data_IF_628810904111
#
_entry.id   IF_628810904111
#
_cell.length_a   1.000
_cell.length_b   1.000
_cell.length_c   1.000
_cell.angle_alpha   90.00
_cell.angle_beta   90.00
_cell.angle_gamma   90.00
#
_symmetry.space_group_name_H-M   'P 1'
#
loop_
_entity.id
_entity.type
_entity.pdbx_description
1 polymer ?
#
# COMPACT_ATOMS: atom_id res chain seq x y z
N UNK A 1 -8.38 11.38 9.13
CA UNK A 1 -7.37 10.97 9.42
C UNK A 1 -7.17 10.24 10.95
N UNK A 2 -6.49 9.27 11.12
CA UNK A 2 -6.55 8.66 12.78
C UNK A 2 -4.82 8.45 12.74
N UNK A 3 -4.31 8.36 14.00
CA UNK A 3 -3.15 8.00 14.31
C UNK A 3 -3.50 6.44 14.53
N UNK A 4 -2.51 5.41 14.22
CA UNK A 4 -2.68 4.64 13.96
C UNK A 4 -1.78 2.95 13.99
N UNK A 5 -2.46 1.55 14.98
CA UNK A 5 -1.78 1.05 14.96
C UNK A 5 -0.99 0.07 14.55
N UNK A 6 -0.79 0.66 12.74
CA UNK A 6 0.15 -0.22 11.87
C UNK A 6 1.49 0.53 12.27
N UNK A 7 2.22 -0.63 12.70
CA UNK A 7 3.76 -0.75 12.71
C UNK A 7 4.54 0.43 11.97
N UNK A 8 4.41 0.00 10.59
CA UNK A 8 5.13 0.93 9.90
C UNK A 8 4.69 1.96 9.40
N UNK A 9 3.59 2.99 9.39
CA UNK A 9 3.18 4.28 9.03
C UNK A 9 2.70 4.77 10.47
N UNK A 10 2.42 6.43 10.58
CA UNK A 10 1.83 7.06 11.74
C UNK A 10 0.52 7.14 11.91
N UNK A 11 0.06 7.55 10.82
CA UNK A 11 -1.47 7.67 10.20
C UNK A 11 -1.80 6.82 9.65
N UNK A 12 -3.26 6.38 9.10
CA UNK A 12 -4.14 6.28 8.08
C UNK A 12 -5.47 7.32 7.40
N UNK A 13 -5.55 7.26 6.30
CA UNK A 13 -6.16 8.48 5.70
C UNK A 13 -6.64 7.82 4.29
N UNK A 14 -8.31 7.81 3.98
CA UNK A 14 -9.04 6.62 3.42
C UNK A 14 -9.82 8.44 2.87
N UNK A 15 -9.07 9.12 2.35
CA UNK A 15 -10.25 10.20 1.76
C UNK A 15 -11.20 10.04 0.49
N UNK A 16 -11.35 8.69 -0.03
CA UNK A 16 -12.39 8.36 -1.69
C UNK A 16 -13.14 7.44 -0.27
N UNK A 17 -14.46 7.79 -0.40
CA UNK A 17 -15.39 6.47 0.12
C UNK A 17 -16.33 6.46 -0.68
N UNK A 18 -17.33 5.64 -0.21
CA UNK A 18 -18.72 5.51 -0.56
C UNK A 18 -19.50 6.40 -0.67
N UNK A 19 -20.25 6.97 -1.22
CA UNK A 19 -21.57 8.19 -0.69
C UNK A 19 -22.45 7.53 0.70
N UNK A 20 -22.44 6.51 0.49
CA UNK A 20 -22.99 5.48 1.27
C UNK A 20 -22.34 5.21 2.53
N UNK A 21 -22.45 4.91 4.22
CA UNK A 21 -22.12 5.07 4.85
C UNK A 21 -20.80 3.72 4.77
N UNK A 22 -19.77 3.56 5.22
CA UNK A 22 -18.37 2.65 5.63
C UNK A 22 -17.88 2.52 4.11
N UNK A 23 -17.26 1.43 3.56
CA UNK A 23 -16.38 1.22 2.60
C UNK A 23 -16.69 0.63 1.49
N UNK A 24 -15.69 0.13 0.61
CA UNK A 24 -16.50 -0.87 -0.33
C UNK A 24 -14.94 -1.13 -1.75
N UNK A 25 -14.39 -2.85 -1.51
CA UNK A 25 -14.02 -2.81 -2.19
C UNK A 25 -14.47 -4.41 -2.98
N UNK A 26 -13.31 -4.78 -3.67
CA UNK A 26 -14.08 -6.08 -4.89
C UNK A 26 -12.45 -7.32 -4.07
N UNK A 27 -13.18 -8.60 -3.79
CA UNK A 27 -12.05 -9.49 -3.14
C UNK A 27 -11.35 -9.92 -4.51
N UNK A 28 -9.92 -9.64 -4.50
CA UNK A 28 -9.27 -9.60 -6.22
C UNK A 28 -7.99 -11.30 -5.57
N UNK A 29 -7.91 -11.48 -4.56
CA UNK A 29 -6.85 -12.53 -4.47
C UNK A 29 -7.19 -13.38 -3.11
N UNK A 30 -6.96 -14.46 -2.70
CA UNK A 30 -7.18 -15.47 -1.56
C UNK A 30 -6.72 -14.54 -0.34
N UNK A 31 -5.93 -13.41 -0.38
CA UNK A 31 -5.64 -12.32 0.74
C UNK A 31 -6.58 -11.67 0.82
N UNK A 32 -8.02 -11.51 0.42
CA UNK A 32 -9.66 -10.63 0.69
C UNK A 32 -10.32 -11.81 1.55
N UNK A 33 -9.52 -12.59 1.68
CA UNK A 33 -10.98 -13.58 1.91
C UNK A 33 -11.18 -13.03 3.77
N UNK A 34 -10.44 -12.67 4.44
CA UNK A 34 -10.73 -12.40 5.66
C UNK A 34 -10.44 -10.95 5.59
N UNK A 35 -10.56 -10.21 4.73
CA UNK A 35 -10.38 -8.75 4.82
C UNK A 35 -10.66 -8.03 6.22
N UNK A 36 -9.67 -7.49 6.60
CA UNK A 36 -10.26 -6.54 8.05
C UNK A 36 -11.20 -5.48 7.82
N UNK A 37 -10.93 -4.75 6.42
CA UNK A 37 -11.42 -3.59 6.08
C UNK A 37 -12.79 -4.01 5.68
N UNK A 38 -13.46 -5.24 5.34
CA UNK A 38 -14.68 -6.01 5.15
C UNK A 38 -15.35 -6.37 6.30
N UNK A 39 -14.92 -6.84 7.19
CA UNK A 39 -14.83 -6.73 9.01
C UNK A 39 -15.81 -5.76 9.31
N UNK A 40 -14.43 -5.02 9.61
CA UNK A 40 -15.35 -3.33 9.80
C UNK A 40 -16.52 -3.14 8.92
N UNK A 41 -16.43 -3.01 7.64
CA UNK A 41 -18.00 -2.18 7.33
C UNK A 41 -18.85 -3.05 7.91
N UNK A 42 -18.90 -4.73 7.66
CA UNK A 42 -20.03 -5.55 8.02
C UNK A 42 -20.39 -5.08 9.78
N UNK A 43 -19.17 -4.70 10.50
CA UNK A 43 -19.73 -3.90 12.02
C UNK A 43 -19.81 -2.34 12.11
N UNK A 44 -19.38 -1.75 11.21
CA UNK A 44 -19.74 -0.25 11.46
C UNK A 44 -20.16 0.32 9.94
N UNK A 45 -20.35 -0.18 9.30
CA UNK A 45 -20.49 0.54 8.16
C UNK A 45 -21.76 0.14 6.94
N UNK A 46 -22.00 -0.15 5.88
CA UNK A 46 -23.52 -0.31 4.69
C UNK A 46 -23.76 -2.09 5.02
N UNK A 47 -22.82 -2.82 5.88
CA UNK A 47 -22.91 -3.85 5.65
C UNK A 47 -23.22 -4.76 4.47
N UNK A 48 -22.58 -4.39 3.86
CA UNK A 48 -22.46 -4.94 2.05
C UNK A 48 -21.06 -5.94 2.07
N UNK A 49 -20.77 -7.01 1.82
CA UNK A 49 -19.96 -7.50 1.24
C UNK A 49 -19.06 -6.78 0.31
N UNK A 50 -17.11 -7.30 0.36
CA UNK A 50 -16.81 -6.83 -0.97
C UNK A 50 -16.78 -7.73 -1.98
N UNK A 51 -17.66 -7.21 -2.80
CA UNK A 51 -17.56 -8.58 -4.16
C UNK A 51 -17.80 -7.65 -5.13
N UNK A 52 -17.60 -7.68 -6.36
CA UNK A 52 -17.55 -7.16 -8.11
C UNK A 52 -19.20 -6.76 -7.94
N UNK A 53 -20.21 -7.24 -7.62
CA UNK A 53 -21.72 -7.07 -7.62
C UNK A 53 -21.84 -5.43 -6.72
N UNK A 54 -21.68 -5.81 -5.54
CA UNK A 54 -21.25 -4.70 -4.53
C UNK A 54 -20.96 -3.41 -4.97
N UNK A 55 -19.61 -4.05 -5.71
CA UNK A 55 -18.50 -2.90 -5.82
C UNK A 55 -18.96 -2.21 -7.14
N UNK A 56 -19.52 -2.66 -7.98
CA UNK A 56 -20.23 -1.59 -9.87
C UNK A 56 -21.41 -1.03 -9.13
N UNK A 57 -22.29 -1.21 -8.17
CA UNK A 57 -23.25 -0.92 -7.59
C UNK A 57 -22.90 -0.03 -6.59
N UNK A 58 -21.53 0.76 -6.41
CA UNK A 58 -21.40 1.79 -5.54
C UNK A 58 -20.69 2.39 -6.60
N UNK A 59 -21.52 3.89 -5.59
CA UNK A 59 -20.91 5.37 -6.22
C UNK A 59 -20.05 6.16 -4.87
N UNK A 60 -19.16 6.74 -5.38
CA UNK A 60 -17.93 7.11 -4.76
C UNK A 60 -17.81 8.62 -4.53
N UNK A 61 -17.58 9.67 -3.67
CA UNK A 61 -17.20 10.74 -3.22
C UNK A 61 -15.71 10.87 -2.40
N UNK A 62 -15.26 12.16 -3.11
CA UNK A 62 -14.55 12.74 -2.18
C UNK A 62 -14.67 13.50 -0.51
N UNK A 63 -14.00 12.81 0.13
CA UNK A 63 -14.17 13.21 1.54
C UNK A 63 -13.12 13.90 1.86
N UNK A 64 -14.03 15.52 1.71
CA UNK A 64 -13.23 17.20 1.90
C UNK A 64 -12.60 17.06 3.06
N UNK A 65 -13.12 16.40 4.11
CA UNK A 65 -12.62 16.42 5.77
C UNK A 65 -11.28 15.69 6.08
N UNK A 66 -11.33 14.34 4.94
CA UNK A 66 -9.59 13.87 5.20
C UNK A 66 -8.80 14.63 4.44
N UNK A 67 -9.63 15.54 3.25
CA UNK A 67 -8.63 15.89 2.42
C UNK A 67 -7.48 17.05 3.40
N UNK A 68 -8.87 17.69 4.36
CA UNK A 68 -8.55 18.87 5.18
C UNK A 68 -7.11 18.86 6.17
N UNK A 69 -7.29 16.92 6.89
CA UNK A 69 -6.62 16.67 7.58
C UNK A 69 -5.38 16.40 7.14
N UNK A 70 -5.21 15.85 5.94
CA UNK A 70 -3.86 15.83 5.25
C UNK A 70 -3.08 16.58 5.37
N UNK A 71 -3.63 18.12 4.78
CA UNK A 71 -3.05 19.73 4.97
C UNK A 71 -2.18 19.84 6.70
N UNK A 72 -2.88 18.67 7.63
CA UNK A 72 -2.56 19.14 9.51
C UNK A 72 -1.64 17.46 9.66
N UNK A 73 -1.22 16.79 8.60
CA UNK A 73 -0.29 16.15 9.39
C UNK A 73 1.25 16.70 9.65
N UNK A 74 1.54 16.23 11.00
CA UNK A 74 2.96 16.51 11.09
C UNK A 74 4.06 16.74 9.92
N UNK A 75 5.27 17.28 9.93
CA UNK A 75 6.24 17.32 9.10
C UNK A 75 7.00 15.78 9.55
N UNK A 76 7.64 15.42 7.88
CA UNK A 76 7.96 13.92 8.51
C UNK A 76 7.01 12.86 9.06
N UNK A 77 5.86 12.71 9.01
CA UNK A 77 4.85 11.54 8.51
C UNK A 77 5.12 10.83 7.91
N UNK A 78 4.79 9.79 8.11
CA UNK A 78 4.17 8.52 6.88
C UNK A 78 3.09 8.36 7.04
N UNK A 79 2.50 8.43 5.91
CA UNK A 79 0.57 8.28 6.18
C UNK A 79 0.45 7.20 4.79
N UNK A 80 -0.57 6.24 5.38
CA UNK A 80 -0.44 4.61 4.68
C UNK A 80 -2.06 5.36 3.91
N UNK A 81 -2.20 5.60 3.00
CA UNK A 81 -3.66 6.03 1.87
C UNK A 81 -4.13 5.31 1.52
N UNK A 82 -5.46 5.24 1.89
CA UNK A 82 -6.61 4.52 1.15
C UNK A 82 -6.89 2.72 2.30
N UNK A 83 -6.26 2.59 3.16
CA UNK A 83 -6.28 1.73 3.88
C UNK A 83 -7.46 0.56 3.81
N UNK A 84 -8.29 1.35 3.80
CA UNK A 84 -9.91 0.74 4.02
C UNK A 84 -10.41 0.43 2.42
N UNK A 85 -10.18 0.99 1.78
CA UNK A 85 -9.66 0.71 0.13
C UNK A 85 -9.42 0.83 -0.51
N UNK A 86 -8.72 -0.41 -1.61
CA UNK A 86 -8.18 -0.22 -3.01
C UNK A 86 -8.33 0.83 -3.33
N UNK A 87 -7.24 2.35 -3.71
CA UNK A 87 -7.20 3.73 -4.35
C UNK A 87 -7.81 3.26 -5.66
N UNK A 88 -6.55 2.48 -6.62
CA UNK A 88 -6.48 1.68 -7.75
C UNK A 88 -8.02 0.61 -7.99
N UNK A 89 -9.22 0.61 -6.93
CA UNK A 89 -10.05 0.00 -7.66
C UNK A 89 -10.68 0.53 -8.41
N UNK A 90 -10.84 -0.30 -9.53
CA UNK A 90 -11.94 -0.05 -11.10
C UNK A 90 -12.37 1.11 -11.25
N UNK A 91 -13.77 0.66 -10.10
CA UNK A 91 -14.97 1.78 -10.10
C UNK A 91 -14.76 2.96 -9.27
N UNK A 92 -13.23 3.38 -8.86
CA UNK A 92 -12.75 4.92 -8.68
C UNK A 92 -12.58 5.59 -9.79
N UNK A 93 -12.98 6.73 -9.79
CA UNK A 93 -12.76 7.59 -10.93
C UNK A 93 -11.15 7.93 -10.57
N UNK A 94 -10.48 8.27 -11.89
CA UNK A 94 -9.40 8.75 -11.75
C UNK A 94 -9.26 10.35 -11.44
N UNK A 95 -10.19 10.80 -11.92
CA UNK A 95 -10.42 12.56 -11.20
C UNK A 95 -10.43 12.45 -9.70
N UNK A 96 -10.72 11.39 -8.63
CA UNK A 96 -10.91 11.53 -7.65
C UNK A 96 -9.37 10.61 -7.23
N UNK A 97 -8.32 9.86 -7.64
CA UNK A 97 -7.21 9.87 -7.55
C UNK A 97 -6.70 10.97 -7.63
N UNK A 98 -6.68 11.94 -9.08
CA UNK A 98 -6.26 12.89 -9.05
C UNK A 98 -6.26 13.87 -8.09
N UNK A 99 -8.14 14.15 -7.35
CA UNK A 99 -7.70 15.30 -6.25
C UNK A 99 -6.80 14.95 -5.40
N UNK A 100 -6.68 13.44 -4.49
CA UNK A 100 -5.83 12.82 -3.72
C UNK A 100 -4.76 13.53 -4.31
N UNK A 101 -4.03 12.93 -5.15
CA UNK A 101 -2.52 12.96 -5.26
C UNK A 101 -1.96 15.17 -5.51
N UNK A 102 -3.52 15.54 -5.80
CA UNK A 102 -3.04 16.59 -5.64
C UNK A 102 -2.96 17.70 -4.01
N UNK A 103 -3.76 16.64 -2.86
CA UNK A 103 -3.34 17.33 -1.68
C UNK A 103 -1.91 16.43 -1.36
N UNK A 104 -1.06 15.50 -1.90
CA UNK A 104 -0.24 14.90 -1.60
C UNK A 104 0.79 15.92 -1.99
N UNK A 105 0.98 17.14 -3.31
CA UNK A 105 2.10 17.33 -3.92
C UNK A 105 1.97 18.48 -3.04
N UNK A 106 0.47 19.13 -2.20
CA UNK A 106 0.55 20.39 -1.35
C UNK A 106 1.48 19.97 0.11
N UNK A 107 2.11 18.70 0.14
CA UNK A 107 2.79 17.99 1.54
C UNK A 107 3.83 17.24 0.72
N UNK A 108 5.02 18.49 0.44
CA UNK A 108 6.46 17.43 0.02
C UNK A 108 6.72 17.01 1.44
N UNK A 109 6.79 17.24 2.53
CA UNK A 109 7.36 17.04 3.99
C UNK A 109 6.27 15.79 4.34
N UNK A 110 5.63 15.26 3.96
CA UNK A 110 4.94 13.88 4.24
C UNK A 110 5.00 13.02 3.58
N UNK A 111 5.58 11.47 3.97
CA UNK A 111 5.15 10.42 2.51
C UNK A 111 4.23 9.78 2.67
N UNK A 112 3.70 9.79 1.54
CA UNK A 112 2.29 8.80 1.56
C UNK A 112 2.66 7.70 0.92
N UNK A 113 1.98 7.04 1.92
CA UNK A 113 2.38 4.99 1.58
C UNK A 113 0.89 4.57 0.92
N UNK A 114 0.91 4.14 -0.37
CA UNK A 114 0.26 3.42 -1.35
C UNK A 114 0.40 1.70 -1.70
N UNK A 115 -0.68 1.05 -0.93
CA UNK A 115 -0.85 -0.37 -1.24
C UNK A 115 -2.08 -0.63 -2.08
N UNK A 116 -1.62 -1.71 -3.34
CA UNK A 116 -2.94 -2.02 -3.89
C UNK A 116 -2.58 -3.24 -4.39
N UNK A 117 -3.26 -4.15 -4.93
CA UNK A 117 -3.38 -5.36 -5.38
C UNK A 117 -3.71 -5.34 -6.61
N UNK A 118 -3.91 -3.77 -7.39
CA UNK A 118 -4.20 -3.65 -8.63
C UNK A 118 -3.20 -2.45 -9.75
N UNK A 119 -2.06 -3.26 -9.73
CA UNK A 119 -0.46 -2.88 -10.01
C UNK A 119 -1.05 -1.51 -11.81
N UNK A 120 -1.75 -2.65 -12.31
CA UNK A 120 -2.22 -1.91 -13.59
C UNK A 120 -3.02 -0.97 -13.65
N UNK A 121 -3.68 -0.67 -12.64
CA UNK A 121 -4.38 0.38 -12.67
C UNK A 121 -3.47 1.88 -12.43
N UNK A 122 -2.56 1.69 -12.04
CA UNK A 122 -1.43 2.71 -11.30
C UNK A 122 -0.98 3.10 -13.20
N UNK A 123 -0.65 2.42 -14.01
CA UNK A 123 -0.10 2.71 -15.45
C UNK A 123 -1.38 3.76 -16.25
N UNK A 124 -2.09 2.65 -15.96
CA UNK A 124 -3.86 3.72 -16.77
C UNK A 124 -4.22 4.84 -16.08
N UNK A 125 -3.85 5.38 -14.61
CA UNK A 125 -3.55 6.51 -13.79
C UNK A 125 -2.39 7.32 -14.44
N UNK A 126 -1.48 7.10 -14.55
CA UNK A 126 -0.21 7.76 -15.24
C UNK A 126 -0.59 8.26 -16.44
N UNK A 127 -1.29 7.27 -17.55
CA UNK A 127 -1.31 7.64 -18.74
C UNK A 127 -3.12 8.17 -18.66
N UNK A 128 -3.89 8.45 -18.00
CA UNK A 128 -4.76 9.11 -17.97
C UNK A 128 -4.11 10.78 -17.41
N UNK A 129 -3.79 10.82 -16.63
CA UNK A 129 -2.97 12.01 -15.75
C UNK A 129 -2.15 12.71 -17.10
N UNK A 130 -1.24 12.19 -17.84
CA UNK A 130 -0.33 12.92 -18.55
C UNK A 130 -1.27 13.08 -19.83
N UNK A 131 -2.78 12.47 -20.36
CA UNK A 131 -3.80 13.04 -21.19
C UNK A 131 -4.53 14.24 -20.85
N UNK A 132 -4.96 14.50 -19.74
CA UNK A 132 -5.71 15.34 -19.22
C UNK A 132 -5.16 16.40 -18.52
N UNK A 133 -4.57 16.50 -17.65
CA UNK A 133 -3.59 17.52 -17.42
C UNK A 133 -3.05 17.97 -17.97
N UNK A 134 -1.71 17.91 -18.35
CA UNK A 134 -0.65 18.66 -19.42
C UNK A 134 0.02 17.51 -19.75
N UNK A 135 0.47 17.35 -20.96
CA UNK A 135 1.43 16.29 -21.68
C UNK A 135 2.85 17.12 -21.23
N UNK A 136 3.09 18.59 -21.29
CA UNK A 136 4.33 19.02 -20.89
C UNK A 136 4.25 19.16 -19.19
N UNK A 137 4.13 18.69 -18.35
CA UNK A 137 4.06 18.67 -17.09
C UNK A 137 4.53 17.01 -16.85
N UNK A 138 4.30 16.00 -17.60
CA UNK A 138 4.38 14.81 -17.24
C UNK A 138 5.80 14.59 -16.56
N UNK A 139 6.94 15.34 -17.27
CA UNK A 139 8.42 15.41 -16.83
C UNK A 139 8.90 16.17 -15.89
N UNK A 140 8.55 16.79 -14.99
CA UNK A 140 9.53 17.35 -14.14
C UNK A 140 8.83 17.32 -12.97
N UNK A 141 8.95 16.18 -12.26
CA UNK A 141 8.51 15.90 -10.63
C UNK A 141 6.96 15.63 -11.15
N UNK A 142 6.88 14.53 -11.76
CA UNK A 142 5.35 14.02 -11.04
C UNK A 142 5.17 12.55 -11.79
N UNK A 143 5.22 11.49 -10.87
CA UNK A 143 4.66 11.53 -9.70
C UNK A 143 5.24 12.17 -8.52
N UNK A 144 4.93 12.73 -7.35
CA UNK A 144 5.69 13.10 -6.41
C UNK A 144 6.39 12.48 -5.78
N UNK A 145 7.93 13.16 -5.23
CA UNK A 145 8.67 12.20 -4.98
C UNK A 145 8.31 11.60 -3.79
N UNK A 146 7.51 12.06 -2.99
CA UNK A 146 6.88 11.62 -1.87
C UNK A 146 5.83 10.63 -1.61
N UNK A 147 5.90 9.93 -2.46
CA UNK A 147 4.88 9.20 -2.85
C UNK A 147 5.33 7.53 -2.77
N UNK A 148 5.52 6.64 -2.33
CA UNK A 148 5.73 5.34 -2.05
C UNK A 148 4.40 4.40 -2.53
N UNK A 149 4.85 4.10 -4.18
CA UNK A 149 4.45 2.75 -4.68
C UNK A 149 4.21 1.18 -4.07
N UNK A 150 3.66 0.73 -3.47
CA UNK A 150 3.47 -0.86 -3.23
C UNK A 150 2.27 -1.71 -3.59
N UNK A 151 2.64 -3.12 -3.72
CA UNK A 151 1.92 -4.22 -4.29
C UNK A 151 1.74 -5.55 -2.98
N UNK A 152 0.20 -6.01 -2.99
CA UNK A 152 0.33 -6.50 -1.92
C UNK A 152 0.75 -8.38 -3.11
N UNK A 153 1.57 -9.06 -1.86
CA UNK A 153 1.47 -10.50 -2.54
C UNK A 153 1.47 -11.14 -1.34
N UNK A 154 0.67 -12.22 -1.56
CA UNK A 154 0.10 -13.24 -0.44
C UNK A 154 0.28 -14.38 -0.89
N UNK A 155 1.02 -15.10 -1.78
CA UNK A 155 1.41 -16.26 -2.58
C UNK A 155 2.15 -15.91 -3.61
N UNK A 156 2.82 -16.97 -3.99
CA UNK A 156 3.50 -17.13 -5.41
C UNK A 156 2.73 -16.71 -6.54
N UNK A 157 1.19 -16.93 -6.69
CA UNK A 157 0.68 -16.61 -7.39
C UNK A 157 0.69 -15.04 -8.13
N UNK A 158 0.22 -14.15 -6.78
CA UNK A 158 0.37 -13.11 -7.15
C UNK A 158 1.66 -11.96 -6.94
N UNK A 159 3.03 -13.33 -7.25
CA UNK A 159 4.05 -12.29 -7.13
C UNK A 159 4.10 -11.34 -8.96
N UNK A 160 3.50 -11.54 -9.97
CA UNK A 160 3.35 -10.91 -10.90
C UNK A 160 3.00 -10.06 -10.68
N UNK A 161 2.68 -9.38 -9.63
CA UNK A 161 2.56 -7.68 -9.04
C UNK A 161 3.60 -6.86 -9.14
N UNK A 162 4.68 -7.98 -8.63
CA UNK A 162 5.78 -6.97 -8.21
C UNK A 162 6.51 -6.88 -9.50
N UNK A 163 6.52 -7.55 -10.66
CA UNK A 163 6.38 -7.48 -12.62
C UNK A 163 5.99 -6.00 -12.66
N UNK A 164 4.76 -6.03 -12.78
CA UNK A 164 3.93 -4.93 -12.94
C UNK A 164 5.07 -3.62 -12.21
N UNK A 165 5.06 -3.46 -11.04
CA UNK A 165 5.90 -2.57 -10.62
C UNK A 165 7.07 -2.19 -10.59
N UNK A 166 8.00 -3.25 -11.29
CA UNK A 166 8.98 -3.11 -11.41
C UNK A 166 9.10 -2.77 -12.95
N UNK A 167 8.35 -2.90 -14.38
CA UNK A 167 8.28 -2.67 -15.30
C UNK A 167 7.67 -1.19 -15.18
N UNK A 168 6.92 -0.65 -14.40
CA UNK A 168 6.39 0.90 -14.54
C UNK A 168 7.57 1.42 -14.00
N UNK A 169 8.36 0.78 -12.87
CA UNK A 169 9.85 2.19 -12.63
C UNK A 169 10.31 2.00 -13.82
N UNK A 170 10.61 1.35 -14.71
CA UNK A 170 11.52 0.73 -16.13
C UNK A 170 10.75 2.06 -16.89
N UNK A 171 9.71 1.69 -17.27
CA UNK A 171 8.96 2.50 -18.32
C UNK A 171 8.66 4.06 -17.66
N UNK A 172 8.72 4.38 -16.68
CA UNK A 172 8.52 5.56 -15.82
C UNK A 172 9.70 6.08 -14.96
N UNK A 173 10.78 6.31 -15.53
CA UNK A 173 12.22 6.19 -15.16
C UNK A 173 11.69 7.89 -13.52
N UNK A 174 11.09 8.59 -13.79
CA UNK A 174 10.69 9.65 -12.86
C UNK A 174 10.12 8.95 -11.98
N UNK A 175 9.23 7.63 -11.69
CA UNK A 175 8.28 7.35 -10.50
C UNK A 175 9.14 7.12 -9.42
N UNK A 176 8.25 7.48 -8.08
CA UNK A 176 9.40 7.78 -6.98
C UNK A 176 10.24 6.50 -6.43
N UNK A 177 11.59 7.20 -5.95
CA UNK A 177 12.77 5.90 -6.23
C UNK A 177 12.33 4.62 -4.68
N UNK A 178 10.97 5.16 -4.05
CA UNK A 178 10.72 3.96 -3.20
C UNK A 178 9.38 3.01 -4.00
N UNK A 179 9.91 1.78 -4.32
CA UNK A 179 8.88 1.05 -4.45
C UNK A 179 8.80 -0.19 -3.41
N UNK A 180 7.79 -0.56 -3.00
CA UNK A 180 7.91 -2.14 -1.71
C UNK A 180 6.65 -2.66 -2.43
N UNK A 181 7.26 -4.00 -1.67
CA UNK A 181 5.97 -5.11 -1.46
C UNK A 181 5.57 -5.52 -0.29
N UNK A 182 4.22 -5.67 0.17
CA UNK A 182 3.28 -6.06 1.39
C UNK A 182 3.10 -7.36 1.00
N UNK A 183 4.41 -8.42 1.80
CA UNK A 183 3.98 -9.77 1.76
C UNK A 183 2.85 -10.49 2.75
N UNK A 184 1.69 -9.75 2.74
CA UNK A 184 0.49 -9.63 3.69
C UNK A 184 -0.97 -9.85 3.45
N UNK A 185 -1.15 -10.91 3.67
CA UNK A 185 -1.18 -12.12 4.84
C UNK A 185 -0.65 -12.71 4.09
N UNK A 186 0.63 -13.25 4.74
CA UNK A 186 1.61 -14.16 3.98
C UNK A 186 1.11 -15.92 4.20
N UNK A 187 0.44 -16.42 3.13
CA UNK A 187 -0.77 -17.22 2.95
C UNK A 187 0.12 -18.49 2.25
N UNK A 188 1.55 -18.37 1.74
CA UNK A 188 2.08 -19.35 0.85
C UNK A 188 3.98 -19.10 0.64
N UNK A 189 4.53 -20.14 0.45
CA UNK A 189 5.73 -20.16 0.22
C UNK A 189 5.90 -19.31 -1.26
N UNK A 190 6.59 -18.27 -1.36
CA UNK A 190 6.61 -17.31 -2.23
C UNK A 190 8.08 -18.09 -3.11
N UNK A 191 8.68 -18.73 -2.58
CA UNK A 191 9.54 -19.20 -3.64
C UNK A 191 10.93 -17.73 -4.20
N UNK A 192 11.92 -18.32 -4.59
CA UNK A 192 12.54 -17.69 -5.63
C UNK A 192 12.16 -16.74 -6.05
N UNK A 193 12.48 -15.25 -5.52
CA UNK A 193 12.09 -14.19 -6.44
C UNK A 193 13.52 -12.92 -6.64
N UNK A 194 13.19 -12.18 -7.95
CA UNK A 194 14.32 -10.94 -8.25
C UNK A 194 13.23 -9.85 -7.18
N UNK A 195 14.11 -8.78 -6.41
CA UNK A 195 13.45 -8.11 -5.96
C UNK A 195 14.36 -6.62 -6.45
N UNK A 196 14.76 -6.57 -7.37
CA UNK A 196 15.57 -5.57 -8.23
C UNK A 196 14.68 -4.53 -8.59
N UNK A 197 14.41 -3.48 -8.01
CA UNK A 197 13.82 -2.42 -8.13
C UNK A 197 12.77 -1.71 -6.80
N UNK A 198 13.19 -3.19 -6.06
CA UNK A 198 11.92 -3.02 -4.88
C UNK A 198 12.94 -2.16 -3.53
N UNK A 199 12.74 -1.50 -2.89
CA UNK A 199 13.58 -0.86 -1.83
C UNK A 199 13.62 -1.54 -0.52
N UNK A 200 11.51 -1.91 -0.27
CA UNK A 200 11.09 -2.23 0.83
C UNK A 200 10.28 -3.54 0.85
N UNK A 201 10.69 -4.44 1.78
CA UNK A 201 9.47 -5.63 1.92
C UNK A 201 9.24 -5.69 3.39
N UNK A 202 7.71 -5.72 3.34
CA UNK A 202 6.73 -6.06 5.05
C UNK A 202 6.53 -7.14 4.75
N UNK A 203 6.65 -8.38 5.34
CA UNK A 203 6.24 -9.09 5.71
C UNK A 203 5.67 -9.57 7.25
N UNK A 204 4.32 -10.37 6.72
CA UNK A 204 3.06 -10.45 8.28
C UNK A 204 2.39 -11.84 7.77
N UNK A 205 1.77 -12.15 8.66
CA UNK A 205 0.80 -12.96 8.70
C UNK A 205 -0.87 -12.85 8.96
N UNK A 206 -1.61 -13.30 8.47
CA UNK A 206 -2.95 -12.76 8.74
C UNK A 206 -3.16 -12.59 10.64
N UNK A 207 -4.38 -11.59 10.51
CA UNK A 207 -4.60 -10.79 11.47
C UNK A 207 -6.36 -10.97 11.37
N UNK A 208 -6.77 -11.32 12.42
CA UNK A 208 -8.00 -11.54 13.27
C UNK A 208 -8.98 -12.68 13.59
N UNK A 209 -10.33 -13.23 13.89
CA UNK A 209 -10.67 -14.17 14.88
C UNK A 209 -10.14 -15.64 13.77
N UNK A 210 -10.70 -15.50 12.74
CA UNK A 210 -9.96 -16.47 11.61
C UNK A 210 -9.08 -16.57 10.75
N UNK A 211 -7.99 -16.16 11.07
CA UNK A 211 -6.66 -15.76 10.47
C UNK A 211 -5.95 -17.35 10.15
N UNK A 212 -5.49 -17.10 8.99
CA UNK A 212 -4.99 -18.56 8.80
C UNK A 212 -3.47 -18.52 9.03
N UNK A 213 -2.84 -19.73 9.51
CA UNK A 213 -1.39 -19.67 10.39
C UNK A 213 -0.54 -19.28 8.87
N UNK A 214 0.78 -18.83 9.13
CA UNK A 214 1.79 -18.39 8.75
C UNK A 214 2.74 -19.43 8.85
N UNK A 215 3.25 -19.79 7.73
CA UNK A 215 4.39 -21.03 8.12
C UNK A 215 5.90 -20.03 8.32
N UNK A 216 6.37 -20.01 9.38
CA UNK A 216 7.35 -18.91 9.30
C UNK A 216 8.73 -19.08 8.47
N UNK A 217 9.22 -20.53 8.22
CA UNK A 217 10.09 -20.34 7.17
C UNK A 217 10.05 -19.82 5.76
N UNK A 218 8.50 -19.55 5.18
CA UNK A 218 8.04 -18.55 4.25
C UNK A 218 8.57 -16.93 4.76
N UNK A 219 8.68 -16.64 5.90
CA UNK A 219 9.19 -15.48 6.00
C UNK A 219 10.48 -15.43 6.09
N UNK A 220 11.46 -16.36 7.14
CA UNK A 220 12.95 -16.47 6.99
C UNK A 220 13.48 -16.62 5.85
N UNK A 221 12.89 -17.45 4.60
CA UNK A 221 13.19 -17.30 3.36
C UNK A 221 13.01 -16.09 2.50
N UNK A 222 11.74 -15.27 3.06
CA UNK A 222 11.99 -13.72 1.76
C UNK A 222 12.58 -13.23 2.70
N UNK A 223 13.14 -12.80 4.21
CA UNK A 223 13.82 -12.07 5.05
C UNK A 223 15.51 -12.49 4.30
N UNK A 224 15.97 -13.28 4.57
CA UNK A 224 17.17 -13.80 3.43
C UNK A 224 17.05 -13.60 1.96
N UNK A 225 16.51 -13.59 1.60
CA UNK A 225 16.27 -13.33 -0.02
C UNK A 225 16.74 -11.45 -0.14
N UNK A 226 15.80 -10.99 0.72
CA UNK A 226 15.44 -9.04 0.62
C UNK A 226 16.85 -8.95 1.32
N UNK A 227 17.56 -9.58 2.38
CA UNK A 227 18.79 -9.04 3.05
C UNK A 227 19.95 -9.70 2.03
N UNK A 228 19.96 -10.49 1.05
CA UNK A 228 20.62 -10.83 0.19
C UNK A 228 20.63 -9.84 -1.05
N UNK A 229 19.57 -9.17 -1.37
CA UNK A 229 19.36 -8.58 -2.31
C UNK A 229 19.69 -6.88 -1.93
N UNK A 230 19.90 -6.42 -0.61
CA UNK A 230 20.09 -5.35 -0.07
C UNK A 230 18.72 -4.51 0.02
N UNK A 231 17.44 -4.84 0.22
CA UNK A 231 16.25 -4.32 0.54
C UNK A 231 15.80 -4.78 1.83
N UNK A 232 15.32 -2.88 2.49
CA UNK A 232 15.08 -3.34 4.00
C UNK A 232 13.98 -4.03 4.14
N UNK A 233 13.79 -4.58 5.22
CA UNK A 233 12.81 -5.59 5.41
C UNK A 233 11.88 -5.25 7.10
N UNK A 234 10.70 -5.09 6.88
CA UNK A 234 9.41 -5.08 7.62
C UNK A 234 9.12 -5.99 8.23
N UNK A 235 9.40 -6.52 9.60
CA UNK A 235 8.47 -7.61 10.08
C UNK A 235 7.16 -7.37 10.66
N UNK A 236 6.47 -7.43 10.21
CA UNK A 236 5.17 -6.85 10.73
C UNK A 236 4.09 -7.84 11.90
N UNK A 237 3.88 -8.64 11.83
CA UNK A 237 3.65 -9.33 13.12
C UNK A 237 3.77 -11.20 12.13
N UNK A 238 3.46 -12.20 13.25
CA UNK A 238 3.69 -13.32 12.57
C UNK A 238 2.06 -14.27 12.21
N UNK A 239 1.13 -13.38 12.92
CA UNK A 239 -0.31 -13.79 12.52
C UNK A 239 -0.78 -13.92 14.11
N UNK A 240 -2.15 -13.58 13.88
CA UNK A 240 -2.86 -13.99 15.48
C UNK A 240 -4.16 -13.59 15.14
N UNK A 241 -5.28 -13.73 16.14
CA UNK A 241 -6.62 -13.23 16.43
C UNK A 241 -6.55 -11.38 16.44
N UNK A 242 -5.15 -10.99 16.70
CA UNK A 242 -4.79 -9.50 17.43
C UNK A 242 -3.90 -9.11 15.99
N UNK A 243 -4.18 -7.73 15.84
CA UNK A 243 -2.99 -7.12 14.43
C UNK A 243 -1.81 -6.91 15.45
N UNK A 244 -0.41 -7.21 14.91
CA UNK A 244 0.31 -6.27 15.51
C UNK A 244 1.34 -8.05 15.70
N UNK A 245 2.16 -7.03 16.78
CA UNK A 245 2.96 -8.10 17.89
C UNK A 245 3.79 -7.43 18.13
N UNK A 246 4.66 -7.65 20.15
CA UNK A 246 5.97 -6.74 20.05
C UNK A 246 6.63 -7.35 19.55
N UNK A 247 8.29 -6.69 19.02
CA UNK A 247 9.14 -7.28 18.17
C UNK A 247 9.81 -8.26 19.08
N UNK A 248 9.48 -8.24 20.45
CA UNK A 248 10.36 -9.10 21.57
C UNK A 248 9.72 -11.01 21.52
N UNK A 249 8.74 -10.63 20.71
CA UNK A 249 7.48 -11.89 20.62
C UNK A 249 8.05 -12.44 19.88
N UNK A 250 8.80 -12.20 18.64
CA UNK A 250 9.34 -12.65 17.25
C UNK A 250 10.47 -13.55 17.84
N UNK A 251 11.01 -14.31 16.69
CA UNK A 251 12.23 -15.33 17.15
C UNK A 251 13.52 -13.98 16.73
N UNK A 252 14.23 -14.51 17.32
CA UNK A 252 15.43 -13.69 17.01
C UNK A 252 16.08 -12.92 15.86
N UNK A 253 15.80 -13.99 14.59
CA UNK A 253 16.33 -13.73 13.61
C UNK A 253 15.29 -12.83 12.62
N UNK A 254 13.96 -12.71 13.34
CA UNK A 254 13.11 -12.21 12.25
C UNK A 254 12.72 -10.56 13.29
N UNK A 255 13.26 -10.02 13.96
CA UNK A 255 13.18 -9.18 15.18
C UNK A 255 13.75 -7.94 14.10
N UNK A 256 13.39 -8.01 12.81
CA UNK A 256 13.63 -6.39 11.88
C UNK A 256 12.66 -5.48 11.67
N UNK A 257 12.82 -4.46 11.90
CA UNK A 257 11.95 -3.27 11.38
C UNK A 257 13.10 -2.28 11.16
N UNK A 258 12.99 -2.33 9.20
CA UNK A 258 14.15 -1.41 8.80
C UNK A 258 12.85 -0.30 7.72
N UNK A 259 13.16 0.63 7.59
CA UNK A 259 12.65 1.74 6.59
C UNK A 259 13.70 1.66 5.54
N UNK A 260 13.32 1.69 4.04
CA UNK A 260 14.63 1.63 2.82
C UNK A 260 14.89 3.25 3.70
N UNK A 261 16.09 3.44 3.38
CA UNK A 261 17.08 4.59 2.79
C UNK A 261 16.55 5.16 1.64
N UNK A 262 16.13 6.19 2.43
CA UNK A 262 15.47 7.42 0.80
C UNK A 262 17.33 7.72 0.44
N UNK A 263 17.07 7.49 -0.82
CA UNK A 263 18.30 7.69 -2.06
C UNK A 263 18.05 9.39 -2.07
N UNK A 264 18.95 9.99 -0.88
CA UNK A 264 18.80 11.50 -1.35
C UNK A 264 20.05 11.64 -2.34
N UNK A 265 19.89 12.23 -3.29
CA UNK A 265 20.62 12.74 -3.70
C UNK A 265 21.68 13.69 -3.59
N UNK A 266 23.03 13.50 -3.23
CA UNK A 266 24.20 14.05 -2.46
C UNK A 266 24.20 15.68 -3.12
N UNK A 267 23.14 15.87 -4.13
CA UNK A 267 23.58 17.17 -4.87
C UNK A 267 22.49 18.17 -3.64
N UNK A 268 21.34 17.90 -2.85
CA UNK A 268 20.93 18.45 -1.73
C UNK A 268 21.35 19.28 -0.69
N UNK A 269 22.57 18.54 -0.33
CA UNK A 269 23.56 19.14 1.32
C UNK A 269 23.53 20.90 0.87
N UNK A 270 23.29 21.86 1.64
CA UNK A 270 23.64 23.21 1.52
C UNK A 270 24.99 23.50 1.58
#
# INVERSE_FOLDING_TARGET
>A
MNKTSISWTDFTSSPIKPVEKGWMCAKVSTGCEHCYSEALNMRYGNKKSFNAVNLSNTEFRIDENEIKRIKKVPSGSNVFLQDMTDIFNEQIPMKFIERVFASIEARPDVTFQILTKRPERIEQYLLWHGNEIHAERLFENWPPPNVWFGVSVETRAYAVRMNYLKRLKYEWPQLPNIMFVSFEPLLGDIGVINLNGISWAIIGGESGSHHRPMNIEWARNLVRQAKDQGVAVWMKQLGGVRPGGELEDFPEDLRIREFPKEIRNDQDLP
#
